data_IF_189360866021
#
_entry.id   IF_189360866021
#
_cell.length_a   1.000
_cell.length_b   1.000
_cell.length_c   1.000
_cell.angle_alpha   90.00
_cell.angle_beta   90.00
_cell.angle_gamma   90.00
#
_symmetry.space_group_name_H-M   'P 1'
#
loop_
_entity.id
_entity.type
_entity.pdbx_description
1 polymer ?
#
# COMPACT_ATOMS: atom_id res chain seq x y z
N UNK A 1 -0.62 5.17 -11.78
CA UNK A 1 0.46 5.09 -10.37
C UNK A 1 1.26 6.36 -10.60
N UNK A 2 1.73 7.16 -9.67
CA UNK A 2 2.73 8.28 -9.70
C UNK A 2 3.81 7.04 -8.84
N UNK A 3 4.56 6.85 -9.26
CA UNK A 3 6.22 6.19 -9.58
C UNK A 3 6.85 7.28 -8.85
N UNK A 4 7.14 8.39 -8.80
CA UNK A 4 7.37 9.65 -7.86
C UNK A 4 6.59 10.06 -6.78
N UNK A 5 5.99 9.59 -6.69
CA UNK A 5 4.98 9.89 -5.48
C UNK A 5 5.82 9.56 -4.16
N UNK A 6 5.60 10.00 -2.84
CA UNK A 6 5.68 9.50 -1.71
C UNK A 6 5.01 8.19 -1.30
N UNK A 7 6.12 7.41 -0.72
CA UNK A 7 5.62 5.98 -0.27
C UNK A 7 5.23 6.49 1.20
N UNK A 8 3.58 6.17 1.49
CA UNK A 8 2.40 6.11 2.56
C UNK A 8 3.27 5.35 3.73
N UNK A 9 3.41 5.29 4.94
CA UNK A 9 3.59 4.49 5.93
C UNK A 9 2.32 4.63 7.30
N UNK A 10 1.20 3.91 7.61
CA UNK A 10 0.22 4.03 8.41
C UNK A 10 0.90 2.80 9.77
N UNK A 11 1.14 3.29 10.87
CA UNK A 11 1.50 2.51 11.84
C UNK A 11 2.09 3.32 12.78
N UNK A 12 0.76 3.46 13.96
CA UNK A 12 0.64 4.17 15.20
C UNK A 12 2.20 3.52 16.35
N UNK A 13 2.68 2.32 16.16
CA UNK A 13 3.77 2.25 16.52
C UNK A 13 5.25 3.20 16.74
N UNK A 14 5.79 3.39 17.42
CA UNK A 14 7.30 4.62 17.30
C UNK A 14 8.06 3.50 16.79
N UNK A 15 8.17 2.21 17.36
CA UNK A 15 9.51 0.82 17.21
C UNK A 15 9.23 0.66 15.48
N UNK A 16 7.80 0.19 15.07
CA UNK A 16 8.05 -0.40 14.25
C UNK A 16 8.00 0.54 12.80
N UNK A 17 7.48 2.34 13.11
CA UNK A 17 7.88 3.50 12.42
C UNK A 17 9.62 3.56 12.22
N UNK A 18 10.28 3.67 12.97
CA UNK A 18 11.85 2.85 13.10
C UNK A 18 12.59 2.20 12.45
N UNK A 19 11.91 0.99 12.46
CA UNK A 19 12.41 -0.15 11.28
C UNK A 19 11.94 0.08 10.14
N UNK A 20 10.55 0.59 9.60
CA UNK A 20 10.30 0.82 8.35
C UNK A 20 11.10 1.65 7.48
N UNK A 21 11.35 2.88 8.33
CA UNK A 21 12.08 4.15 7.98
C UNK A 21 13.59 4.13 8.10
N UNK A 22 14.15 3.27 8.91
CA UNK A 22 15.47 2.47 8.76
C UNK A 22 15.61 1.86 7.37
N UNK A 23 14.78 0.70 7.29
CA UNK A 23 14.72 -0.07 6.31
C UNK A 23 14.76 0.92 4.63
N UNK A 24 13.81 1.78 4.69
CA UNK A 24 13.50 2.89 3.41
C UNK A 24 14.77 3.44 3.00
N UNK A 25 15.56 4.07 3.66
CA UNK A 25 16.64 4.56 4.24
C UNK A 25 18.38 3.83 3.71
N UNK A 26 18.25 2.75 4.11
CA UNK A 26 19.20 1.87 4.16
C UNK A 26 19.05 1.04 2.31
N UNK A 27 17.55 0.84 2.18
CA UNK A 27 17.44 0.62 0.76
C UNK A 27 17.69 1.76 -0.49
N UNK A 28 17.80 3.10 0.12
CA UNK A 28 18.02 3.80 -0.85
C UNK A 28 16.78 4.56 -1.13
N UNK A 29 15.74 4.78 -0.97
CA UNK A 29 14.63 4.55 -1.91
C UNK A 29 14.38 6.51 -1.60
N UNK A 30 14.33 6.85 -3.16
CA UNK A 30 14.30 8.30 -3.14
C UNK A 30 12.78 8.78 -2.92
N UNK A 31 12.10 8.16 -2.65
CA UNK A 31 10.65 9.03 -2.87
C UNK A 31 9.97 9.34 -1.19
N UNK A 32 9.64 9.98 -1.13
CA UNK A 32 9.36 10.94 0.06
C UNK A 32 8.53 9.91 0.98
N UNK A 33 9.13 9.75 2.04
CA UNK A 33 7.94 9.02 3.35
C UNK A 33 7.19 9.85 3.90
N UNK A 34 5.96 9.69 4.00
CA UNK A 34 5.03 10.43 4.87
C UNK A 34 4.37 9.41 5.89
N UNK A 35 4.46 9.46 7.07
CA UNK A 35 4.04 8.81 7.91
C UNK A 35 2.52 9.27 8.72
N UNK A 36 1.69 8.55 9.21
CA UNK A 36 0.76 8.75 9.91
C UNK A 36 -0.11 7.63 10.71
N UNK A 37 -0.83 8.03 11.91
CA UNK A 37 -1.04 6.82 12.56
C UNK A 37 -2.48 6.52 12.97
N UNK A 38 -2.97 6.74 11.77
CA UNK A 38 -4.53 6.42 11.46
C UNK A 38 -4.61 6.46 9.58
N UNK A 39 -5.93 5.42 9.21
CA UNK A 39 -5.89 5.27 7.62
C UNK A 39 -6.95 6.64 7.48
N UNK A 40 -7.24 7.38 8.64
CA UNK A 40 -8.63 8.50 8.42
C UNK A 40 -7.39 9.36 8.22
N UNK A 41 -6.34 9.63 9.22
CA UNK A 41 -5.72 10.85 8.61
C UNK A 41 -4.67 10.84 7.46
N UNK A 42 -3.98 9.78 7.29
CA UNK A 42 -3.40 9.80 5.75
C UNK A 42 -4.52 10.02 4.34
N UNK A 43 -5.82 9.02 4.55
CA UNK A 43 -6.72 9.80 3.03
C UNK A 43 -7.03 11.04 3.53
N UNK A 44 -7.17 11.92 4.59
CA UNK A 44 -7.90 13.02 4.75
C UNK A 44 -7.04 14.32 4.48
N UNK A 45 -5.33 13.82 4.75
CA UNK A 45 -4.04 14.00 4.25
C UNK A 45 -4.00 14.07 2.59
N UNK A 46 -4.06 12.82 2.43
CA UNK A 46 -3.99 12.63 0.88
C UNK A 46 -4.53 13.09 -0.37
N UNK A 47 -5.90 13.30 -0.07
CA UNK A 47 -7.29 14.22 -0.80
C UNK A 47 -6.79 15.58 -0.67
N UNK A 48 -7.22 15.96 0.34
CA UNK A 48 -7.23 17.70 0.57
C UNK A 48 -6.02 18.42 0.15
N UNK A 49 -4.90 17.40 0.02
CA UNK A 49 -3.37 17.97 -0.37
C UNK A 49 -3.38 17.58 -1.91
N UNK A 50 -4.54 16.80 -2.37
CA UNK A 50 -4.16 16.24 -4.15
C UNK A 50 -2.73 15.52 -4.32
N UNK A 51 -2.48 14.37 -3.05
CA UNK A 51 -1.06 13.75 -3.02
C UNK A 51 -1.34 12.48 -3.77
N UNK A 52 -0.86 11.97 -5.46
CA UNK A 52 -0.81 11.17 -5.44
C UNK A 52 0.27 9.92 -4.81
N UNK A 53 -0.01 8.98 -4.12
CA UNK A 53 1.17 8.30 -3.19
C UNK A 53 1.30 7.17 -4.52
N UNK A 54 2.77 6.92 -4.33
CA UNK A 54 3.81 5.93 -4.80
C UNK A 54 3.00 4.34 -4.44
N UNK A 55 3.08 3.88 -3.15
CA UNK A 55 2.45 2.68 -2.47
C UNK A 55 2.27 3.48 -1.02
N UNK A 56 1.69 2.36 -0.71
CA UNK A 56 0.96 2.38 0.38
C UNK A 56 1.19 1.63 1.35
N UNK A 57 1.90 1.43 2.70
CA UNK A 57 2.05 0.67 3.74
C UNK A 57 1.55 0.42 4.63
N UNK A 58 0.39 -0.33 5.08
CA UNK A 58 -0.49 0.29 6.19
C UNK A 58 -0.62 -1.19 7.36
N UNK A 59 -0.46 -1.00 8.55
CA UNK A 59 -0.76 -2.09 9.68
C UNK A 59 -2.55 -2.05 9.56
N UNK A 60 -2.62 -3.62 9.06
CA UNK A 60 -4.27 -4.42 8.98
C UNK A 60 -5.19 -4.06 10.12
N UNK A 61 -4.33 -3.88 11.45
CA UNK A 61 -4.96 -4.25 12.51
C UNK A 61 -5.83 -2.75 12.58
N UNK A 62 -4.77 -1.11 12.33
CA UNK A 62 -5.11 0.18 12.55
C UNK A 62 -6.44 0.06 11.40
N UNK A 63 -6.28 0.04 10.17
CA UNK A 63 -7.19 -0.46 9.20
C UNK A 63 -8.38 -0.76 9.91
N UNK A 64 -8.66 -2.05 10.16
CA UNK A 64 -9.81 -2.65 11.14
C UNK A 64 -10.23 -1.81 12.33
N UNK A 65 -9.69 -1.07 12.51
CA UNK A 65 -9.84 -0.34 13.95
C UNK A 65 -10.63 1.40 13.26
N UNK A 66 -10.08 1.79 12.34
CA UNK A 66 -10.67 2.85 11.65
C UNK A 66 -12.12 2.40 11.02
N UNK A 67 -11.83 1.37 10.67
CA UNK A 67 -13.28 1.05 10.29
C UNK A 67 -14.73 0.90 10.92
N UNK A 68 -14.51 0.68 12.12
CA UNK A 68 -15.25 0.17 13.60
C UNK A 68 -15.57 1.80 14.14
N UNK A 69 -14.69 3.08 13.76
CA UNK A 69 -14.75 3.79 15.14
C UNK A 69 -15.75 5.15 13.96
N UNK A 70 -15.02 5.03 12.57
CA UNK A 70 -15.88 5.98 12.10
C UNK A 70 -15.59 6.15 10.50
N UNK A 71 -15.46 5.05 9.72
CA UNK A 71 -14.43 5.09 8.49
C UNK A 71 -15.68 5.71 7.50
N UNK A 72 -15.59 6.64 7.08
CA UNK A 72 -16.21 7.49 5.88
C UNK A 72 -15.88 6.21 4.51
N UNK A 73 -14.52 5.43 4.44
CA UNK A 73 -14.44 4.47 3.31
C UNK A 73 -13.85 3.15 3.89
N UNK A 74 -14.12 2.11 3.38
CA UNK A 74 -13.49 1.06 3.86
C UNK A 74 -12.03 0.22 3.75
N UNK A 75 -11.22 0.33 4.34
CA UNK A 75 -10.23 -0.11 4.09
C UNK A 75 -10.08 -1.18 2.77
N UNK A 76 -11.08 -2.23 2.10
CA UNK A 76 -11.20 -2.57 0.93
C UNK A 76 -11.00 -1.62 -0.33
N UNK A 77 -11.33 0.41 0.18
CA UNK A 77 -11.60 0.65 -1.17
C UNK A 77 -10.53 1.71 -1.17
N UNK A 78 -9.65 1.85 -0.23
CA UNK A 78 -8.78 2.43 0.37
C UNK A 78 -7.37 3.01 -1.40
N UNK A 79 -7.59 1.48 -1.86
CA UNK A 79 -6.22 1.47 -2.94
C UNK A 79 -7.23 2.14 -4.00
N UNK A 80 -8.47 1.46 -4.64
CA UNK A 80 -9.17 2.33 -5.55
C UNK A 80 -9.67 3.92 -5.62
N UNK A 81 -9.76 3.89 -4.34
CA UNK A 81 -10.37 5.76 -3.82
C UNK A 81 -8.52 6.54 -4.18
N UNK A 82 -7.45 5.89 -3.66
CA UNK A 82 -6.38 6.45 -3.75
C UNK A 82 -5.25 6.42 -4.70
N UNK A 83 -6.31 5.28 -5.70
CA UNK A 83 -5.63 4.80 -7.32
C UNK A 83 -4.31 5.22 -6.77
N UNK A 84 -3.75 4.18 -5.59
CA UNK A 84 -2.31 3.47 -5.73
C UNK A 84 -2.35 2.18 -5.06
N UNK A 85 -1.45 0.95 -4.89
CA UNK A 85 -1.24 -0.12 -4.24
C UNK A 85 -0.98 0.29 -2.78
N UNK A 86 -2.29 -0.51 -2.35
CA UNK A 86 -2.41 -0.74 -0.95
C UNK A 86 -1.48 -1.87 -0.37
N UNK A 87 -0.48 -2.24 0.36
CA UNK A 87 0.11 -3.20 0.90
C UNK A 87 0.11 -3.40 2.24
N UNK A 88 -0.65 -4.34 2.87
CA UNK A 88 -1.10 -4.51 4.29
C UNK A 88 0.30 -5.23 4.94
N UNK A 89 0.69 -4.45 6.52
CA UNK A 89 1.72 -5.84 7.48
C UNK A 89 0.88 -5.82 8.42
N UNK A 90 1.44 -6.30 9.45
CA UNK A 90 0.75 -6.67 10.79
C UNK A 90 2.05 -7.09 11.36
N UNK A 91 2.82 -6.50 12.74
CA UNK A 91 3.52 -6.80 13.37
C UNK A 91 3.13 -7.58 15.00
N UNK A 92 1.54 -7.73 14.77
CA UNK A 92 1.30 -8.30 16.00
C UNK A 92 1.24 -9.83 16.18
N UNK A 93 1.36 -10.52 14.89
CA UNK A 93 1.17 -11.72 14.42
C UNK A 93 2.31 -12.33 14.61
N UNK A 94 3.75 -11.34 14.32
CA UNK A 94 4.74 -11.62 13.84
C UNK A 94 4.47 -12.34 12.06
N UNK A 95 3.25 -11.54 11.30
CA UNK A 95 3.34 -12.13 10.23
C UNK A 95 3.47 -10.88 9.28
N UNK A 96 3.92 -10.10 8.51
CA UNK A 96 3.75 -9.23 7.06
C UNK A 96 3.27 -9.75 5.95
N UNK A 97 1.47 -9.61 5.84
CA UNK A 97 0.64 -10.13 4.51
C UNK A 97 1.00 -8.94 3.78
N UNK A 98 1.82 -8.85 2.88
CA UNK A 98 1.06 -8.19 1.37
C UNK A 98 0.07 -8.76 1.00
N UNK A 99 -0.74 -7.69 0.94
CA UNK A 99 -2.09 -7.72 -0.23
C UNK A 99 -2.03 -6.97 -1.63
N UNK A 100 -1.70 -7.54 -2.93
CA UNK A 100 -1.90 -7.04 -3.88
C UNK A 100 -3.63 -6.47 -4.01
N UNK A 101 -4.33 -5.79 -3.66
CA UNK A 101 -5.71 -5.35 -4.03
C UNK A 101 -5.94 -5.13 -5.59
N UNK A 102 -4.92 -5.13 -6.58
CA UNK A 102 -5.01 -4.98 -7.56
C UNK A 102 -4.76 -6.60 -8.44
N UNK A 103 -4.63 -7.40 -7.56
CA UNK A 103 -4.05 -9.04 -8.02
C UNK A 103 -5.59 -10.29 -7.79
N UNK A 104 -5.97 -10.35 -8.24
CA UNK A 104 -6.65 -11.31 -8.53
C UNK A 104 -6.02 -12.77 -9.34
N UNK A 105 -5.67 -13.86 -8.30
CA UNK A 105 -6.06 -14.04 -7.12
C UNK A 105 -5.37 -12.76 -6.43
N UNK A 106 -5.64 -12.57 -5.35
CA UNK A 106 -4.75 -11.77 -4.15
C UNK A 106 -3.64 -12.66 -3.81
N UNK A 107 -2.32 -12.40 -4.07
CA UNK A 107 -1.01 -13.03 -3.76
C UNK A 107 -0.84 -12.47 -2.15
N UNK A 108 -1.08 -13.47 -1.41
CA UNK A 108 -1.05 -13.27 0.11
C UNK A 108 0.22 -14.12 0.34
N UNK A 109 1.37 -13.12 0.55
CA UNK A 109 2.52 -13.28 1.25
C UNK A 109 2.53 -13.85 3.05
N UNK A 110 2.49 -15.20 3.01
CA UNK A 110 2.53 -15.28 4.67
C UNK A 110 3.25 -15.60 5.50
N UNK A 111 4.09 -14.27 6.04
CA UNK A 111 5.15 -14.21 6.59
C UNK A 111 5.75 -14.16 7.90
N UNK A 112 5.32 -15.17 8.65
CA UNK A 112 6.46 -15.57 9.78
C UNK A 112 7.61 -14.87 10.20
N UNK A 113 8.54 -14.80 11.30
CA UNK A 113 9.47 -13.23 11.63
C UNK A 113 10.66 -13.98 11.26
N UNK A 114 10.30 -12.63 10.56
CA UNK A 114 11.88 -12.38 9.26
C UNK A 114 12.49 -11.86 10.45
N UNK A 115 14.07 -12.23 10.38
CA UNK A 115 15.05 -11.50 10.65
C UNK A 115 14.95 -10.08 10.03
N UNK A 116 15.89 -9.06 10.23
CA UNK A 116 15.68 -7.73 9.80
C UNK A 116 16.18 -7.43 8.41
N UNK A 117 16.67 -8.75 7.83
CA UNK A 117 17.43 -8.82 6.85
C UNK A 117 16.32 -9.29 5.73
N UNK A 118 16.20 -10.49 5.95
CA UNK A 118 14.94 -10.74 5.05
C UNK A 118 13.76 -9.86 5.32
N UNK A 119 13.50 -9.22 6.40
CA UNK A 119 12.07 -8.17 6.11
C UNK A 119 12.95 -6.85 5.41
N UNK A 120 13.87 -6.40 5.35
CA UNK A 120 14.54 -5.28 4.40
C UNK A 120 14.34 -6.00 3.10
N UNK A 121 15.17 -7.34 2.81
CA UNK A 121 14.57 -7.95 0.74
C UNK A 121 13.36 -8.02 0.52
N UNK A 122 12.39 -8.17 1.37
CA UNK A 122 10.86 -7.79 1.19
C UNK A 122 10.58 -7.10 0.75
N UNK A 123 10.62 -5.80 1.58
CA UNK A 123 10.57 -3.99 1.24
C UNK A 123 11.08 -4.10 -0.19
N UNK A 124 12.41 -4.63 -0.17
CA UNK A 124 12.87 -4.18 -1.56
C UNK A 124 12.44 -4.79 -2.95
N UNK A 125 12.16 -6.13 -3.01
CA UNK A 125 11.46 -6.84 -3.63
C UNK A 125 9.95 -5.85 -3.57
N UNK A 126 9.57 -5.73 -3.30
CA UNK A 126 7.68 -5.14 -2.91
C UNK A 126 8.24 -3.60 -4.21
N UNK A 127 9.03 -3.03 -3.40
CA UNK A 127 9.40 -1.58 -4.01
C UNK A 127 9.77 -1.18 -5.82
N UNK A 128 10.59 -2.35 -5.99
CA UNK A 128 11.05 -2.48 -7.16
C UNK A 128 10.43 -3.35 -7.86
N UNK A 129 9.35 -3.99 -7.26
CA UNK A 129 8.24 -5.14 -8.48
C UNK A 129 7.31 -3.76 -9.04
N UNK A 130 7.18 -2.54 -7.97
CA UNK A 130 6.02 -1.82 -8.36
C UNK A 130 6.54 -0.68 -8.78
N UNK A 131 8.08 -0.15 -8.75
CA UNK A 131 8.77 0.72 -9.90
C UNK A 131 8.90 0.47 -11.21
N UNK A 132 9.18 -1.19 -11.51
CA UNK A 132 9.02 -1.72 -12.48
C UNK A 132 8.01 -1.84 -13.18
N UNK A 133 6.82 -2.17 -12.33
CA UNK A 133 5.79 -2.05 -13.55
C UNK A 133 5.08 -0.75 -13.90
N UNK A 134 4.91 -0.78 -15.18
CA UNK A 134 4.62 -0.10 -16.24
C UNK A 134 2.92 -0.36 -16.19
N UNK A 135 2.18 0.72 -15.41
CA UNK A 135 0.90 0.92 -15.02
C UNK A 135 -0.15 -0.12 -16.00
N UNK A 136 -0.93 -1.30 -15.32
CA UNK A 136 -1.78 -1.90 -16.00
C UNK A 136 -2.82 -1.15 -16.34
N UNK A 137 -2.72 -0.30 -17.26
CA UNK A 137 -4.45 0.49 -17.36
C UNK A 137 -5.02 0.33 -18.75
N UNK A 138 -4.05 -0.48 -19.66
CA UNK A 138 -4.75 -0.59 -21.06
C UNK A 138 -5.81 -1.85 -21.14
N UNK A 139 -5.67 -2.72 -20.41
CA UNK A 139 -6.05 -3.97 -20.40
C UNK A 139 -8.16 -3.96 -20.46
N UNK A 140 -8.74 -2.48 -19.97
CA UNK A 140 -10.34 -2.42 -19.82
C UNK A 140 -11.00 -1.25 -20.84
N UNK A 141 -10.13 -1.07 -22.00
CA UNK A 141 -10.89 -0.44 -23.15
C UNK A 141 -10.97 -1.60 -24.32
N UNK A 142 -10.86 -2.82 -24.25
CA UNK A 142 -11.66 -3.38 -25.12
C UNK A 142 -12.36 -4.54 -25.29
N UNK A 143 -13.76 -4.24 -24.58
CA UNK A 143 -15.12 -4.79 -24.63
C UNK A 143 -15.96 -3.97 -25.18
N UNK A 144 -16.33 -3.05 -25.27
CA UNK A 144 -17.17 -1.97 -25.97
C UNK A 144 -17.57 -1.45 -27.44
N UNK A 145 -17.59 -2.32 -28.32
CA UNK A 145 -18.42 -2.54 -29.93
C UNK A 145 -18.46 -3.05 -30.93
N UNK A 146 -19.66 -3.67 -30.87
CA UNK A 146 -20.21 -4.37 -32.06
C UNK A 146 -20.95 -5.40 -31.93
N UNK A 147 -22.14 -5.66 -31.13
CA UNK A 147 -23.14 -6.35 -31.88
C UNK A 147 -24.76 -5.41 -31.51
N UNK A 148 -24.33 -4.87 -32.10
CA UNK A 148 -25.94 -3.93 -32.79
C UNK A 148 -26.36 -4.70 -34.97
N UNK A 149 -26.54 -5.93 -35.15
CA UNK A 149 -27.03 -6.21 -36.02
C UNK A 149 -28.31 -7.24 -36.11
N UNK A 150 -28.90 -7.12 -35.58
CA UNK A 150 -29.96 -7.47 -35.89
C UNK A 150 -31.69 -6.49 -36.39
#
# INVERSE_FOLDING_TARGET
>A
MNQKGPIVLIENNQGDRKLFTQIFSELEISNKILCFNSGNDAYNYLTTHDVSAFLIFADIVLLHMDDKQTAHIPYKNLSIELNCPCLFFTTVFNQCFVLDVHSVPTQSYVVNPYTYEKFKEVIRTIVEYWSKTESITQYGKSKGQKDVAN
#
